data_IF_285208141382
#
_entry.id   IF_285208141382
#
_cell.length_a   1.000
_cell.length_b   1.000
_cell.length_c   1.000
_cell.angle_alpha   90.00
_cell.angle_beta   90.00
_cell.angle_gamma   90.00
#
_symmetry.space_group_name_H-M   'P 1'
#
loop_
_entity.id
_entity.type
_entity.pdbx_description
1 polymer ?
#
# COMPACT_ATOMS: atom_id res chain seq x y z
N UNK A 1 -5.20 -27.05 27.04
CA UNK A 1 -4.16 -27.11 25.54
C UNK A 1 -3.56 -26.23 25.03
N UNK A 2 -2.85 -26.26 24.66
CA UNK A 2 -1.58 -24.87 24.39
C UNK A 2 -2.20 -23.84 22.64
N UNK A 3 -2.32 -23.09 23.17
CA UNK A 3 -2.43 -22.23 22.30
C UNK A 3 -2.08 -20.67 22.58
N UNK A 4 -0.79 -20.26 22.68
CA UNK A 4 -0.64 -19.20 23.28
C UNK A 4 0.29 -18.75 22.07
N UNK A 5 -0.41 -18.02 20.98
CA UNK A 5 -0.09 -17.68 19.96
C UNK A 5 -0.24 -15.88 19.61
N UNK A 6 1.50 -15.70 20.18
CA UNK A 6 1.66 -14.49 19.51
C UNK A 6 1.00 -13.58 18.63
N UNK A 7 -0.44 -12.68 19.08
CA UNK A 7 -1.14 -12.10 18.13
C UNK A 7 -0.63 -10.70 17.65
N UNK A 8 -0.07 -10.39 16.59
CA UNK A 8 -0.17 -9.30 15.97
C UNK A 8 -1.49 -8.14 15.57
N UNK A 9 -1.15 -6.98 16.44
CA UNK A 9 -2.34 -6.60 16.16
C UNK A 9 -1.65 -5.61 15.07
N UNK A 10 -2.59 -4.81 14.32
CA UNK A 10 -2.64 -3.85 13.06
C UNK A 10 -3.46 -2.76 12.81
N UNK A 11 -2.30 -1.71 13.48
CA UNK A 11 -3.16 -0.04 13.62
C UNK A 11 -3.62 0.49 12.65
N UNK A 12 -3.17 0.05 11.77
CA UNK A 12 -3.69 0.38 9.95
C UNK A 12 -5.17 0.10 9.93
N UNK A 13 -6.30 -0.97 10.95
CA UNK A 13 -7.35 -1.43 10.75
C UNK A 13 -7.91 -1.24 12.24
N UNK A 14 -8.13 0.30 12.21
CA UNK A 14 -8.97 0.93 13.50
C UNK A 14 -10.42 -0.34 13.65
N UNK A 15 -10.57 -0.76 14.57
CA UNK A 15 -12.17 -1.53 14.80
C UNK A 15 -12.31 -3.30 13.93
N UNK A 16 -11.01 -3.48 13.52
CA UNK A 16 -11.51 -4.29 12.50
C UNK A 16 -10.06 -5.52 13.27
N UNK A 17 -10.72 -7.08 13.79
CA UNK A 17 -9.30 -7.39 13.80
C UNK A 17 -9.42 -8.91 12.86
N UNK A 18 -8.01 -8.78 12.26
CA UNK A 18 -7.62 -9.62 11.24
C UNK A 18 -7.20 -10.58 11.83
N UNK A 19 -8.13 -11.86 11.58
CA UNK A 19 -7.68 -13.41 11.58
C UNK A 19 -7.45 -14.42 10.61
N UNK A 20 -6.51 -15.25 11.39
CA UNK A 20 -6.29 -16.24 10.00
C UNK A 20 -6.79 -17.69 10.84
N UNK A 21 -7.11 -18.50 9.78
CA UNK A 21 -7.99 -19.48 9.83
C UNK A 21 -7.96 -20.52 8.90
N UNK A 22 -8.17 -21.66 8.66
CA UNK A 22 -7.81 -22.33 7.83
C UNK A 22 -9.21 -23.13 7.79
N UNK A 23 -10.60 -22.01 8.15
CA UNK A 23 -11.54 -22.84 7.31
C UNK A 23 -12.30 -22.34 5.67
N UNK A 24 -10.65 -22.27 4.82
CA UNK A 24 -11.19 -22.25 3.27
C UNK A 24 -12.26 -20.82 2.78
N UNK A 25 -12.41 -19.63 3.66
CA UNK A 25 -13.21 -18.69 3.65
C UNK A 25 -12.20 -18.14 2.09
N UNK A 26 -12.56 -16.36 2.46
CA UNK A 26 -11.74 -16.04 1.92
C UNK A 26 -10.03 -15.88 2.02
N UNK A 27 -9.67 -16.75 0.69
CA UNK A 27 -8.31 -17.00 0.41
C UNK A 27 -7.18 -15.89 -0.25
N UNK A 28 -5.93 -16.24 0.28
CA UNK A 28 -5.20 -15.02 -0.23
C UNK A 28 -4.05 -15.66 0.07
N UNK A 29 -2.73 -15.50 -1.37
CA UNK A 29 -1.25 -15.59 -1.20
C UNK A 29 -0.73 -14.62 -0.52
N UNK A 30 -1.08 -13.61 -0.56
CA UNK A 30 0.01 -11.89 -0.29
C UNK A 30 -0.55 -11.45 1.09
N UNK A 31 -0.64 -12.13 2.46
CA UNK A 31 -1.16 -12.26 3.40
C UNK A 31 0.63 -11.46 4.13
N UNK A 32 1.22 -11.79 3.38
CA UNK A 32 2.80 -11.08 3.90
C UNK A 32 2.60 -9.72 3.45
N UNK A 33 1.85 -9.02 2.86
CA UNK A 33 1.48 -7.62 2.41
C UNK A 33 1.16 -6.76 4.08
N UNK A 34 0.21 -7.79 4.97
CA UNK A 34 -0.44 -7.56 6.29
C UNK A 34 0.74 -6.20 7.20
N UNK A 35 2.04 -7.24 7.78
CA UNK A 35 2.67 -6.59 8.28
C UNK A 35 3.74 -5.06 7.39
N UNK A 36 3.77 -5.49 6.21
CA UNK A 36 4.59 -4.51 5.35
C UNK A 36 3.41 -2.81 5.26
N UNK A 37 1.54 -3.41 5.10
CA UNK A 37 0.87 -2.20 5.58
C UNK A 37 1.27 -1.34 6.95
N UNK A 38 1.55 -2.23 7.60
CA UNK A 38 1.93 -1.87 9.21
C UNK A 38 3.07 -0.68 9.22
N UNK A 39 4.12 -1.23 8.48
CA UNK A 39 5.39 -0.49 8.40
C UNK A 39 5.75 0.61 7.46
N UNK A 40 4.69 0.64 6.38
CA UNK A 40 3.92 1.74 5.84
C UNK A 40 3.37 3.10 6.51
N UNK A 41 2.34 2.50 7.18
CA UNK A 41 1.47 3.38 8.27
C UNK A 41 2.97 4.27 9.21
N UNK A 42 3.66 3.48 9.61
CA UNK A 42 4.47 3.50 10.74
C UNK A 42 5.98 4.77 10.34
N UNK A 43 6.09 4.26 9.35
CA UNK A 43 7.29 5.46 8.06
C UNK A 43 6.42 6.63 7.40
N UNK A 44 5.06 6.38 7.49
CA UNK A 44 4.30 7.17 6.78
C UNK A 44 4.69 7.86 5.36
N UNK A 45 4.84 6.07 4.49
CA UNK A 45 6.01 6.33 3.04
C UNK A 45 5.01 6.53 2.17
N UNK A 46 3.74 6.01 2.01
CA UNK A 46 2.31 6.11 0.97
C UNK A 46 1.72 7.63 0.92
N UNK A 47 1.45 8.51 2.35
CA UNK A 47 1.11 9.19 2.34
C UNK A 47 2.10 10.22 1.62
N UNK A 48 3.43 10.32 2.30
CA UNK A 48 4.48 10.72 1.48
C UNK A 48 4.44 11.48 0.04
N UNK A 49 4.43 9.96 -0.44
CA UNK A 49 4.29 9.77 -2.05
C UNK A 49 3.47 10.57 -2.40
N UNK A 50 2.23 10.51 -1.86
CA UNK A 50 0.77 11.45 -2.62
C UNK A 50 1.13 12.64 -2.35
N UNK A 51 1.63 12.86 -1.37
CA UNK A 51 1.93 14.71 -1.02
C UNK A 51 2.40 15.57 -2.52
N UNK A 52 3.55 14.45 -3.06
CA UNK A 52 4.10 15.05 -4.16
C UNK A 52 3.33 14.82 -5.85
N UNK A 53 2.30 14.17 -5.52
CA UNK A 53 1.24 14.01 -6.59
C UNK A 53 0.42 15.30 -6.75
N UNK A 54 -0.20 15.61 -7.87
CA UNK A 54 -1.34 16.66 -8.02
C UNK A 54 -2.49 16.10 -8.70
N UNK A 55 -3.76 15.84 -7.94
CA UNK A 55 -4.58 15.38 -8.46
C UNK A 55 -5.19 16.30 -9.18
N UNK A 56 -5.50 16.46 -10.18
CA UNK A 56 -5.94 16.93 -11.32
C UNK A 56 -7.34 17.07 -11.64
N UNK A 57 -7.44 15.24 -11.43
CA UNK A 57 -9.36 15.53 -11.47
C UNK A 57 -10.00 16.16 -11.02
N UNK A 58 -11.42 15.96 -11.08
CA UNK A 58 -12.77 16.60 -10.82
C UNK A 58 -13.14 15.63 -9.37
N UNK A 59 -12.92 16.21 -8.29
CA UNK A 59 -12.82 15.67 -6.65
C UNK A 59 -14.21 14.94 -7.04
N UNK A 60 -15.53 15.70 -7.09
CA UNK A 60 -17.03 14.73 -7.12
C UNK A 60 -16.94 13.29 -8.08
N UNK A 61 -16.13 13.28 -8.96
CA UNK A 61 -15.78 12.00 -9.60
C UNK A 61 -14.74 10.85 -9.25
N UNK A 62 -14.40 11.90 -8.23
CA UNK A 62 -13.23 10.35 -8.05
C UNK A 62 -13.82 9.24 -6.90
N UNK A 63 -13.75 8.12 -7.64
CA UNK A 63 -14.35 6.71 -6.76
C UNK A 63 -13.21 6.24 -5.98
N UNK A 64 -11.81 6.36 -7.22
CA UNK A 64 -10.66 5.64 -6.23
C UNK A 64 -9.66 7.06 -6.05
N UNK A 65 -9.30 7.37 -4.77
CA UNK A 65 -8.47 8.68 -4.02
C UNK A 65 -7.15 8.14 -4.45
N UNK A 66 -5.91 9.07 -4.13
CA UNK A 66 -4.21 9.17 -4.87
C UNK A 66 -3.85 8.18 -3.89
N UNK A 67 -4.31 8.07 -2.50
CA UNK A 67 -3.60 7.09 -1.68
C UNK A 67 -4.32 5.60 -1.68
N UNK A 68 -5.24 4.87 -2.39
CA UNK A 68 -5.44 3.82 -2.92
C UNK A 68 -4.68 3.38 -3.54
N UNK A 69 -4.68 4.79 -5.15
CA UNK A 69 -3.94 4.22 -5.84
C UNK A 69 -2.61 3.67 -5.75
N UNK A 70 -2.05 4.59 -4.81
CA UNK A 70 -0.15 4.72 -4.38
C UNK A 70 -0.35 3.53 -4.10
N UNK A 71 -1.04 3.09 -2.65
CA UNK A 71 -0.87 1.95 -2.05
C UNK A 71 -1.10 0.54 -2.64
N UNK A 72 -2.25 0.52 -3.47
CA UNK A 72 -2.43 -0.57 -4.47
C UNK A 72 -0.96 -0.86 -5.32
N UNK A 73 -0.39 0.03 -5.86
CA UNK A 73 0.47 -0.29 -6.71
C UNK A 73 1.70 -1.00 -6.15
N UNK A 74 2.06 0.12 -5.08
CA UNK A 74 3.04 -0.51 -4.12
C UNK A 74 3.02 -2.08 -3.53
N UNK A 75 2.10 -1.95 -3.04
CA UNK A 75 1.86 -3.60 -2.48
C UNK A 75 2.19 -4.22 -3.34
N UNK A 76 1.08 -4.17 -5.30
CA UNK A 76 1.19 -5.38 -5.94
C UNK A 76 2.59 -5.57 -6.77
N UNK A 77 3.74 -4.15 -6.56
CA UNK A 77 5.30 -4.90 -7.15
C UNK A 77 5.60 -5.13 -6.01
N UNK A 78 5.49 -4.77 -5.07
CA UNK A 78 6.18 -5.63 -3.79
C UNK A 78 5.75 -7.11 -3.32
N UNK A 79 4.60 -7.65 -4.03
CA UNK A 79 3.96 -8.76 -4.25
C UNK A 79 4.46 -9.34 -5.75
N UNK A 80 5.00 -8.72 -6.54
CA UNK A 80 5.53 -9.29 -7.65
C UNK A 80 4.61 -9.19 -9.08
N UNK A 81 3.74 -8.31 -8.49
CA UNK A 81 2.65 -7.71 -9.79
C UNK A 81 3.40 -6.69 -10.72
N UNK A 82 4.18 -6.81 -11.04
CA UNK A 82 4.55 -5.27 -11.59
C UNK A 82 3.93 -4.78 -13.28
N UNK A 83 3.33 -6.32 -13.78
CA UNK A 83 2.50 -5.12 -14.99
C UNK A 83 1.38 -5.04 -15.07
N UNK A 84 0.76 -4.87 -13.94
CA UNK A 84 -0.55 -4.31 -13.49
C UNK A 84 -1.58 -5.03 -14.35
N UNK A 85 -1.40 -5.89 -15.18
CA UNK A 85 -2.43 -6.68 -15.55
C UNK A 85 -3.18 -7.62 -14.50
N UNK A 86 -2.49 -7.82 -13.47
CA UNK A 86 -3.19 -8.60 -12.18
C UNK A 86 -4.42 -8.09 -11.28
N UNK A 87 -4.24 -6.45 -11.33
CA UNK A 87 -5.23 -5.59 -11.11
C UNK A 87 -6.07 -5.71 -11.15
N UNK A 88 -6.85 -6.71 -12.38
CA UNK A 88 -8.31 -6.80 -12.70
C UNK A 88 -8.75 -7.78 -11.69
N UNK A 89 -8.11 -8.90 -11.18
CA UNK A 89 -7.95 -9.87 -10.46
C UNK A 89 -7.95 -9.71 -9.12
N UNK A 90 -6.26 -8.85 -8.44
CA UNK A 90 -6.28 -7.99 -7.24
C UNK A 90 -7.28 -7.23 -6.70
N UNK A 91 -8.24 -6.86 -7.24
CA UNK A 91 -9.09 -5.80 -7.45
C UNK A 91 -10.03 -6.17 -6.21
N UNK A 92 -10.22 -6.88 -6.25
CA UNK A 92 -11.24 -8.43 -5.46
C UNK A 92 -10.25 -9.02 -3.83
N UNK A 93 -9.10 -9.08 -3.96
CA UNK A 93 -8.13 -9.91 -3.16
C UNK A 93 -8.71 -9.36 -1.74
N UNK A 94 -8.83 -10.29 -0.88
CA UNK A 94 -9.17 -9.65 0.55
C UNK A 94 -8.16 -9.13 1.15
N UNK A 95 -6.74 -9.62 1.27
CA UNK A 95 -5.59 -9.18 1.82
C UNK A 95 -5.24 -7.78 1.16
N UNK A 96 -5.67 -7.85 -0.18
CA UNK A 96 -5.31 -6.21 -1.06
C UNK A 96 -6.51 -5.17 -0.34
N UNK A 97 -7.69 -5.59 -0.54
CA UNK A 97 -8.99 -4.60 0.19
C UNK A 97 -8.18 -4.11 1.71
N UNK A 98 -7.77 -5.16 2.37
CA UNK A 98 -7.55 -4.64 4.02
C UNK A 98 -6.33 -3.76 3.88
N UNK A 99 -5.01 -4.04 3.08
CA UNK A 99 -3.80 -3.44 2.63
C UNK A 99 -4.18 -1.79 2.44
N UNK A 100 -5.09 -1.78 1.71
CA UNK A 100 -5.57 -0.38 0.88
C UNK A 100 -6.62 0.28 1.77
N UNK A 101 -7.03 -0.50 2.82
CA UNK A 101 -8.73 0.57 3.26
C UNK A 101 -9.70 0.27 2.61
N UNK A 102 -9.61 -0.63 1.74
CA UNK A 102 -11.20 -1.00 0.66
C UNK A 102 -11.84 -1.88 1.12
N UNK A 103 -12.64 -2.31 0.66
CA UNK A 103 -13.47 -3.72 0.99
C UNK A 103 -14.36 -4.15 -0.56
N UNK A 104 -15.09 -4.98 -0.42
CA UNK A 104 -16.37 -5.68 -1.52
C UNK A 104 -16.86 -5.14 -2.11
N UNK A 105 -17.37 -3.81 -1.25
CA UNK A 105 -18.81 -2.93 -1.54
C UNK A 105 -17.89 -1.75 -2.64
N UNK A 106 -16.54 -1.47 -2.14
CA UNK A 106 -15.60 -0.17 -3.08
C UNK A 106 -14.00 -1.08 -3.20
N UNK A 107 -14.39 -1.76 -4.09
CA UNK A 107 -13.59 -2.99 -5.18
C UNK A 107 -12.31 -1.77 -5.32
N UNK A 108 -11.27 -1.79 -5.64
CA UNK A 108 -9.53 -1.25 -5.79
C UNK A 108 -9.61 -0.78 -7.15
N UNK A 109 -8.94 -0.25 -7.74
CA UNK A 109 -8.60 0.29 -8.89
C UNK A 109 -9.08 -1.08 -9.99
N UNK A 110 -9.47 -1.15 -11.26
CA UNK A 110 -8.72 -1.88 -12.55
C UNK A 110 -7.85 -1.59 -13.45
N UNK A 111 -6.90 -2.80 -13.78
CA UNK A 111 -5.88 -2.33 -14.49
C UNK A 111 -5.82 -0.56 -15.34
N UNK A 112 -7.10 -0.85 -16.13
CA UNK A 112 -7.30 0.59 -16.97
C UNK A 112 -6.89 2.27 -15.99
N UNK A 113 -8.04 1.87 -15.01
CA UNK A 113 -7.94 2.67 -13.89
C UNK A 113 -5.94 3.41 -13.02
N UNK A 114 -5.55 1.54 -13.02
CA UNK A 114 -4.21 1.91 -12.60
C UNK A 114 -2.76 2.63 -14.00
N UNK A 115 -3.62 1.86 -14.91
CA UNK A 115 -2.54 2.56 -16.16
C UNK A 115 -2.98 4.12 -16.27
N UNK A 116 -4.21 4.74 -16.45
CA UNK A 116 -4.87 6.69 -16.51
C UNK A 116 -3.95 7.19 -15.27
N UNK A 117 -3.51 6.25 -13.76
CA UNK A 117 -3.16 7.04 -13.17
C UNK A 117 -1.92 6.95 -12.81
N UNK A 118 -0.82 6.20 -13.28
CA UNK A 118 0.59 6.54 -13.89
C UNK A 118 0.71 7.07 -15.03
N UNK A 119 0.01 7.09 -16.03
CA UNK A 119 0.44 7.83 -17.12
C UNK A 119 -0.40 9.88 -16.80
N UNK A 120 -0.86 9.92 -15.93
CA UNK A 120 -1.22 11.27 -15.29
C UNK A 120 -0.05 12.42 -14.54
N UNK A 121 0.63 11.65 -14.27
CA UNK A 121 2.04 12.17 -13.47
C UNK A 121 2.96 12.64 -14.25
N UNK A 122 3.05 14.07 -13.60
CA UNK A 122 4.20 15.11 -15.14
C UNK A 122 5.72 14.46 -13.94
N UNK A 123 6.38 14.91 -15.28
CA UNK A 123 8.11 15.10 -14.82
C UNK A 123 8.34 15.96 -13.56
N UNK A 124 7.38 17.14 -13.39
CA UNK A 124 7.76 17.71 -12.13
C UNK A 124 7.83 17.01 -10.95
N UNK A 125 6.21 16.18 -11.04
CA UNK A 125 6.38 15.13 -9.92
C UNK A 125 6.94 14.21 -9.75
N UNK A 126 7.42 13.46 -10.53
CA UNK A 126 8.32 12.45 -11.14
C UNK A 126 9.79 13.18 -10.13
N UNK A 127 10.32 14.19 -10.78
CA UNK A 127 11.51 14.97 -10.17
C UNK A 127 11.52 14.97 -8.51
N UNK A 128 10.04 15.53 -8.33
CA UNK A 128 9.78 15.55 -6.99
C UNK A 128 9.86 14.69 -5.95
N UNK A 129 9.34 13.64 -6.64
CA UNK A 129 9.50 12.01 -6.24
C UNK A 129 10.64 11.67 -5.94
N UNK A 130 12.04 11.40 -7.17
CA UNK A 130 12.92 11.39 -7.08
C UNK A 130 13.92 11.78 -5.81
N UNK A 131 13.75 12.87 -5.81
CA UNK A 131 14.27 13.66 -4.36
C UNK A 131 14.10 13.15 -3.19
N UNK A 132 12.62 13.23 -2.91
CA UNK A 132 12.14 12.40 -1.73
C UNK A 132 12.73 11.00 -1.25
N UNK A 133 13.21 10.05 -2.47
CA UNK A 133 13.24 8.72 -2.35
C UNK A 133 14.91 9.12 -2.12
N UNK A 134 15.85 9.69 -2.56
CA UNK A 134 17.12 9.76 -2.43
C UNK A 134 17.03 11.01 -0.75
N UNK A 135 16.28 11.47 0.00
CA UNK A 135 16.12 12.21 1.02
C UNK A 135 15.82 11.28 1.94
N UNK A 136 14.73 10.41 1.45
CA UNK A 136 14.64 9.26 2.98
C UNK A 136 15.48 8.39 2.87
N UNK A 137 15.81 7.68 1.63
CA UNK A 137 17.08 6.99 1.56
C UNK A 137 18.40 7.31 2.56
N UNK A 138 18.83 8.52 2.60
CA UNK A 138 19.99 9.20 3.03
C UNK A 138 19.50 9.28 4.40
N UNK A 139 18.45 9.83 4.81
CA UNK A 139 18.07 10.04 6.31
C UNK A 139 18.10 8.22 7.00
N UNK A 140 17.28 7.74 6.16
CA UNK A 140 17.68 5.99 6.94
C UNK A 140 19.10 5.71 7.23
N UNK A 141 19.93 5.72 6.14
CA UNK A 141 21.33 5.50 6.32
C UNK A 141 22.18 6.08 7.65
N UNK A 142 21.73 7.44 7.84
CA UNK A 142 22.48 8.10 8.62
C UNK A 142 22.24 7.23 9.78
N UNK A 143 20.65 7.09 10.18
CA UNK A 143 20.10 6.59 11.62
C UNK A 143 20.65 5.21 11.67
N UNK A 144 21.03 4.18 10.64
CA UNK A 144 21.53 3.17 10.95
C UNK A 144 22.41 3.15 11.43
N UNK A 145 23.32 4.01 10.72
CA UNK A 145 25.18 3.84 11.23
C UNK A 145 25.08 4.57 12.75
N UNK A 146 24.26 5.57 13.06
CA UNK A 146 24.54 5.72 14.43
C UNK A 146 23.55 5.00 15.74
N UNK A 147 23.01 3.84 15.03
CA UNK A 147 22.47 2.83 15.91
C UNK A 147 23.95 1.97 15.93
N UNK A 148 24.63 1.52 15.40
CA UNK A 148 25.29 0.88 15.35
C UNK A 148 27.05 1.22 15.91
N UNK A 149 26.90 2.49 15.85
CA UNK A 149 27.95 3.03 16.78
C UNK A 149 27.86 3.25 18.15
N UNK A 150 26.23 2.70 18.90
CA UNK A 150 26.14 2.45 20.18
C UNK A 150 25.85 0.90 20.81
#
# INVERSE_FOLDING_TARGET
>A
MTDNYTQISLSFQVGKMVTINFNGGDITSDAGLLPIREYDEKINFSSAVVQRLIDRRTSYLVDHKDIDLVRQRIYAIIAGYEDANDAQYLRLDPVFLAVTGRNKLMPLASQPTISRFENRVLAKEIISLNRFLLDHYITRAKRHKRGQER
#
